data_IF_535166621528
#
_entry.id   IF_535166621528
#
_cell.length_a   1.000
_cell.length_b   1.000
_cell.length_c   1.000
_cell.angle_alpha   90.00
_cell.angle_beta   90.00
_cell.angle_gamma   90.00
#
_symmetry.space_group_name_H-M   'P 1'
#
loop_
_entity.id
_entity.type
_entity.pdbx_description
1 polymer ?
#
# COMPACT_ATOMS: atom_id res chain seq x y z
N UNK A 1 73.92 35.53 24.74
CA UNK A 1 74.54 36.89 23.54
C UNK A 1 73.72 37.07 22.10
N UNK A 2 73.04 38.60 22.25
CA UNK A 2 72.71 39.12 21.23
C UNK A 2 70.72 39.09 21.46
N UNK A 3 70.41 40.05 21.95
CA UNK A 3 69.05 40.61 21.39
C UNK A 3 68.95 41.03 20.34
N UNK A 4 67.83 41.17 19.66
CA UNK A 4 67.30 42.33 18.64
C UNK A 4 65.87 42.54 18.94
N UNK A 5 65.67 43.29 19.79
CA UNK A 5 64.16 43.83 19.30
C UNK A 5 63.45 44.52 17.77
N UNK A 6 62.26 43.97 17.87
CA UNK A 6 61.28 44.72 16.85
C UNK A 6 60.35 44.94 17.05
N UNK A 7 59.96 46.44 17.27
CA UNK A 7 58.50 46.82 17.69
C UNK A 7 57.53 46.54 16.23
N UNK A 8 56.46 46.14 16.52
CA UNK A 8 55.44 45.75 15.45
C UNK A 8 54.09 47.14 16.13
N UNK A 9 54.33 47.89 14.80
CA UNK A 9 53.27 49.14 14.84
C UNK A 9 51.91 48.29 14.64
N UNK A 10 51.13 48.99 15.16
CA UNK A 10 49.31 48.56 15.30
C UNK A 10 49.32 49.46 14.01
N UNK A 11 48.65 48.77 13.22
CA UNK A 11 47.78 49.59 12.20
C UNK A 11 46.26 49.02 12.21
N UNK A 12 45.53 50.27 12.62
CA UNK A 12 44.10 49.79 12.90
C UNK A 12 43.73 50.54 11.51
N UNK A 13 43.03 49.24 11.00
CA UNK A 13 42.21 49.55 9.86
C UNK A 13 40.92 49.30 10.08
N UNK A 14 39.54 50.53 10.16
CA UNK A 14 38.41 50.63 10.26
C UNK A 14 37.90 50.31 8.74
N UNK A 15 37.57 49.09 8.52
CA UNK A 15 36.83 48.77 7.77
C UNK A 15 35.53 48.28 7.77
N UNK A 16 34.44 49.60 7.05
CA UNK A 16 32.97 49.57 7.01
C UNK A 16 32.54 48.28 6.27
N UNK A 17 31.95 47.42 7.25
CA UNK A 17 31.51 46.04 6.55
C UNK A 17 29.97 46.30 6.22
N UNK A 18 29.61 46.48 4.69
CA UNK A 18 28.41 46.78 4.54
C UNK A 18 27.46 45.31 5.31
N UNK A 19 26.57 45.46 5.62
CA UNK A 19 25.91 43.83 5.79
C UNK A 19 24.68 43.82 4.90
N UNK A 20 25.44 42.99 3.75
CA UNK A 20 24.32 42.27 2.60
C UNK A 20 23.36 41.65 3.33
N UNK A 21 22.05 41.93 3.83
CA UNK A 21 21.55 40.46 4.26
C UNK A 21 21.27 39.43 3.49
N UNK A 22 21.73 38.41 3.04
CA UNK A 22 21.23 37.36 2.43
C UNK A 22 19.83 37.00 3.13
N UNK A 23 18.82 37.46 2.54
CA UNK A 23 17.44 36.80 2.38
C UNK A 23 17.50 35.22 1.90
N UNK A 24 17.92 34.37 2.56
CA UNK A 24 17.74 32.88 2.02
C UNK A 24 16.04 32.24 1.45
N UNK A 25 15.85 32.44 0.41
CA UNK A 25 14.68 31.63 -0.04
C UNK A 25 14.93 29.84 -0.05
N UNK A 26 14.54 29.96 1.06
CA UNK A 26 14.83 28.37 1.12
C UNK A 26 14.11 27.42 -0.37
N UNK A 27 14.59 26.93 -0.84
CA UNK A 27 13.45 26.41 -2.20
C UNK A 27 13.83 25.20 -1.44
N UNK A 28 12.27 24.94 -1.01
CA UNK A 28 12.04 23.83 -0.48
C UNK A 28 12.44 23.18 -1.47
N UNK A 29 12.98 21.92 -1.54
CA UNK A 29 13.18 20.91 -2.57
C UNK A 29 12.14 19.70 -2.35
N UNK A 30 11.30 19.67 -3.33
CA UNK A 30 10.41 18.98 -3.35
C UNK A 30 11.22 17.68 -3.59
N UNK A 31 10.85 16.98 -2.61
CA UNK A 31 11.67 15.39 -2.99
C UNK A 31 10.37 14.91 -4.05
N UNK A 32 11.20 14.43 -4.81
CA UNK A 32 10.75 13.46 -5.41
C UNK A 32 9.28 12.17 -5.56
N UNK A 33 8.37 12.22 -5.84
CA UNK A 33 7.36 11.29 -5.62
C UNK A 33 7.66 9.98 -5.71
N UNK A 34 7.67 9.06 -4.69
CA UNK A 34 8.33 7.84 -4.81
C UNK A 34 6.94 6.96 -5.60
N UNK A 35 8.07 6.51 -6.88
CA UNK A 35 6.83 5.77 -7.79
C UNK A 35 6.41 4.55 -7.54
N UNK A 36 5.01 4.70 -7.88
CA UNK A 36 3.90 4.33 -7.45
C UNK A 36 4.00 2.39 -7.57
N UNK A 37 4.05 1.75 -6.20
CA UNK A 37 4.18 0.49 -6.13
C UNK A 37 3.40 -0.54 -7.18
N UNK A 38 3.76 -1.28 -7.43
CA UNK A 38 2.81 -2.69 -7.56
C UNK A 38 1.69 -2.98 -7.29
N UNK A 39 2.20 -2.89 -5.74
CA UNK A 39 0.57 -2.96 -4.81
C UNK A 39 -0.11 -1.60 -4.83
N UNK A 40 -0.15 -0.68 -5.41
CA UNK A 40 -0.62 0.95 -5.13
C UNK A 40 -1.05 1.18 -6.20
N UNK A 41 -0.85 -0.01 -7.13
CA UNK A 41 -1.29 -0.09 -9.17
C UNK A 41 -2.72 -0.70 -8.95
N UNK A 42 -2.18 -1.80 -8.43
CA UNK A 42 -3.35 -2.98 -8.09
C UNK A 42 -4.69 -2.50 -7.59
N UNK A 43 -4.55 -1.44 -5.85
CA UNK A 43 -5.12 -0.84 -5.08
C UNK A 43 -5.78 -0.20 -6.14
N UNK A 44 -5.27 0.92 -6.74
CA UNK A 44 -5.66 1.52 -7.26
C UNK A 44 -6.49 1.40 -8.78
N UNK A 45 -6.45 0.19 -9.22
CA UNK A 45 -7.01 -0.27 -10.31
C UNK A 45 -8.22 -1.09 -9.63
N UNK A 46 -8.22 -1.84 -8.71
CA UNK A 46 -9.48 -1.70 -7.99
C UNK A 46 -10.36 -0.90 -7.82
N UNK A 47 -9.97 0.31 -7.13
CA UNK A 47 -10.70 1.55 -6.64
C UNK A 47 -11.74 1.85 -7.96
N UNK A 48 -11.44 1.56 -9.22
CA UNK A 48 -12.63 1.81 -10.55
C UNK A 48 -13.30 1.04 -10.92
N UNK A 49 -13.54 -0.06 -10.11
CA UNK A 49 -14.89 -0.97 -9.83
C UNK A 49 -15.41 -1.11 -8.65
N UNK A 50 -15.08 0.34 -7.65
CA UNK A 50 -16.15 0.45 -6.65
C UNK A 50 -17.43 0.74 -6.97
N UNK A 51 -18.36 -0.17 -6.02
CA UNK A 51 -19.67 0.06 -6.39
C UNK A 51 -20.28 -1.20 -7.13
N UNK A 52 -19.38 -1.86 -7.98
CA UNK A 52 -19.66 -2.68 -8.88
C UNK A 52 -20.42 -3.99 -7.68
N UNK A 53 -21.37 -4.56 -9.07
CA UNK A 53 -22.13 -5.28 -8.13
C UNK A 53 -21.60 -6.80 -8.01
N UNK A 54 -21.61 -7.50 -6.52
CA UNK A 54 -21.47 -8.69 -6.13
C UNK A 54 -22.42 -9.82 -7.14
N UNK A 55 -21.86 -10.84 -7.23
CA UNK A 55 -22.76 -11.89 -7.76
C UNK A 55 -21.64 -12.96 -7.81
N UNK A 56 -22.03 -14.30 -7.14
CA UNK A 56 -21.29 -15.92 -6.79
C UNK A 56 -21.49 -16.29 -8.16
N UNK A 57 -19.87 -16.34 -8.03
CA UNK A 57 -19.83 -17.24 -9.55
C UNK A 57 -19.48 -16.41 -11.05
N UNK A 58 -19.00 -15.05 -10.33
CA UNK A 58 -18.91 -14.23 -11.19
C UNK A 58 -18.22 -14.37 -12.71
N UNK A 59 -17.80 -14.60 -14.08
CA UNK A 59 -17.03 -15.37 -14.88
C UNK A 59 -15.51 -14.48 -14.57
N UNK A 60 -14.13 -15.08 -15.06
CA UNK A 60 -13.25 -14.62 -15.19
C UNK A 60 -13.44 -13.43 -16.00
N UNK A 61 -12.63 -12.24 -15.76
CA UNK A 61 -12.60 -11.12 -17.28
C UNK A 61 -13.51 -10.47 -16.94
N UNK A 62 -15.26 -10.78 -16.99
CA UNK A 62 -16.16 -10.01 -16.62
C UNK A 62 -16.05 -9.01 -15.79
N UNK A 63 -16.33 -7.91 -16.07
CA UNK A 63 -16.23 -6.43 -15.03
C UNK A 63 -17.72 -5.76 -14.80
N UNK A 64 -18.50 -6.88 -15.47
CA UNK A 64 -20.06 -5.98 -14.57
C UNK A 64 -20.35 -6.40 -13.73
N UNK A 65 -19.94 -7.53 -12.84
CA UNK A 65 -19.95 -8.24 -11.82
C UNK A 65 -18.78 -8.60 -11.45
N UNK A 66 -18.63 -9.41 -10.23
CA UNK A 66 -17.45 -9.81 -9.39
C UNK A 66 -18.13 -10.38 -8.46
N UNK A 67 -17.65 -11.81 -8.15
CA UNK A 67 -17.42 -12.15 -6.95
C UNK A 67 -15.57 -11.67 -6.22
N UNK A 68 -15.42 -12.31 -4.77
CA UNK A 68 -14.27 -11.98 -4.40
C UNK A 68 -13.41 -12.34 -4.95
N UNK A 69 -13.16 -13.90 -5.59
CA UNK A 69 -11.86 -14.43 -6.22
C UNK A 69 -11.25 -14.05 -7.49
N UNK A 70 -13.20 -13.90 -8.12
CA UNK A 70 -12.41 -13.17 -9.56
C UNK A 70 -12.27 -11.61 -9.51
N UNK A 71 -12.79 -10.83 -8.75
CA UNK A 71 -12.31 -9.48 -8.50
C UNK A 71 -10.72 -9.62 -8.77
N UNK A 72 -9.93 -10.38 -7.30
CA UNK A 72 -8.69 -10.28 -6.93
C UNK A 72 -8.18 -10.52 -8.27
N UNK A 73 -8.68 -11.57 -8.62
CA UNK A 73 -8.08 -12.07 -10.16
C UNK A 73 -7.52 -11.57 -11.46
N UNK A 74 -8.93 -11.06 -11.25
CA UNK A 74 -8.71 -9.70 -12.54
C UNK A 74 -7.96 -8.54 -12.01
N UNK A 75 -7.98 -8.10 -11.10
CA UNK A 75 -7.09 -6.95 -10.57
C UNK A 75 -5.14 -7.20 -10.48
N UNK A 76 -4.87 -8.18 -10.00
CA UNK A 76 -3.65 -8.66 -10.32
C UNK A 76 -3.19 -9.25 -11.67
N UNK A 77 -4.42 -10.08 -12.56
CA UNK A 77 -3.90 -10.33 -13.95
C UNK A 77 -3.53 -9.44 -14.53
N UNK A 78 -4.09 -8.47 -14.38
CA UNK A 78 -3.57 -6.66 -14.96
C UNK A 78 -2.24 -6.10 -15.33
N UNK A 79 -1.54 -7.22 -13.78
CA UNK A 79 0.09 -7.07 -13.62
C UNK A 79 0.75 -7.70 -13.59
N UNK A 80 0.58 -9.10 -14.32
CA UNK A 80 1.12 -10.09 -14.76
C UNK A 80 0.76 -11.04 -13.51
N UNK A 81 0.11 -11.08 -12.29
CA UNK A 81 0.05 -12.39 -11.50
C UNK A 81 -1.28 -12.95 -11.53
N UNK A 82 -0.75 -14.15 -12.03
CA UNK A 82 -2.05 -15.36 -12.33
C UNK A 82 -2.47 -15.76 -11.86
N UNK A 83 -3.55 -15.48 -10.82
CA UNK A 83 -4.49 -15.83 -9.72
C UNK A 83 -5.26 -16.87 -10.29
N UNK A 84 -5.39 -18.15 -8.75
CA UNK A 84 -6.82 -19.15 -9.72
C UNK A 84 -7.68 -18.48 -9.35
N UNK A 85 -9.01 -19.78 -10.27
CA UNK A 85 -10.32 -18.36 -10.61
C UNK A 85 -11.22 -18.64 -8.64
N UNK A 86 -10.87 -19.57 -7.73
CA UNK A 86 -11.29 -19.93 -6.63
C UNK A 86 -10.35 -19.11 -5.47
N UNK A 87 -11.37 -18.48 -4.48
CA UNK A 87 -10.44 -18.44 -3.01
C UNK A 87 -9.53 -19.20 -2.14
N UNK A 88 -9.86 -20.52 -2.22
CA UNK A 88 -9.11 -21.44 -1.53
C UNK A 88 -8.10 -21.74 -2.01
N UNK A 89 -8.19 -21.68 -3.92
CA UNK A 89 -6.66 -22.21 -4.64
C UNK A 89 -6.13 -20.75 -4.29
N UNK A 90 -6.48 -19.43 -4.55
CA UNK A 90 -6.02 -18.18 -4.22
C UNK A 90 -4.95 -18.15 -2.83
N UNK A 91 -5.28 -19.04 -1.52
CA UNK A 91 -4.71 -18.72 -0.72
C UNK A 91 -3.17 -19.78 -0.71
N UNK A 92 -3.25 -20.86 -1.53
CA UNK A 92 -1.64 -21.46 -2.09
C UNK A 92 -1.08 -20.82 -2.36
N UNK A 93 -1.43 -19.68 -3.49
CA UNK A 93 -0.53 -18.98 -4.26
C UNK A 93 0.86 -17.52 -3.07
N UNK A 94 1.65 -18.05 -3.88
CA UNK A 94 2.61 -17.03 -3.03
C UNK A 94 3.04 -17.68 -1.78
N UNK A 95 3.51 -16.69 -0.58
CA UNK A 95 4.36 -17.16 1.13
C UNK A 95 3.23 -16.57 1.54
N UNK A 96 3.19 -17.02 2.74
CA UNK A 96 2.53 -16.95 3.86
C UNK A 96 2.91 -15.91 4.70
N UNK A 97 1.98 -15.13 5.36
CA UNK A 97 2.56 -13.75 5.81
C UNK A 97 1.64 -14.00 7.17
N UNK A 98 2.01 -13.17 8.62
CA UNK A 98 1.42 -13.15 9.07
C UNK A 98 0.52 -12.00 9.73
N UNK A 99 -0.40 -11.94 10.41
CA UNK A 99 -1.07 -10.24 10.42
C UNK A 99 -0.75 -9.42 10.77
N UNK A 100 0.31 -9.66 11.37
CA UNK A 100 1.31 -8.64 12.18
C UNK A 100 1.98 -8.22 11.17
N UNK A 101 2.91 -8.55 10.36
CA UNK A 101 3.24 -8.37 9.06
C UNK A 101 2.51 -8.33 7.84
N UNK A 102 1.32 -7.58 7.80
CA UNK A 102 0.41 -7.08 6.47
C UNK A 102 1.10 -6.16 5.71
N UNK A 103 1.27 -6.43 4.56
CA UNK A 103 1.80 -5.13 3.54
C UNK A 103 0.58 -4.95 2.47
N UNK A 104 0.09 -3.72 2.06
CA UNK A 104 -0.43 -3.47 1.07
C UNK A 104 -0.25 -4.29 -0.18
N UNK A 105 -1.33 -4.70 -0.52
CA UNK A 105 -1.17 -6.11 -2.00
C UNK A 105 -1.14 -7.26 -1.18
N UNK A 106 -1.00 -7.22 0.12
CA UNK A 106 -1.28 -8.94 0.80
C UNK A 106 -2.73 -9.37 0.14
N UNK A 107 -2.59 -10.63 -0.08
CA UNK A 107 -4.16 -11.08 -0.43
C UNK A 107 -4.64 -11.58 0.83
N UNK A 108 -5.62 -11.56 1.90
CA UNK A 108 -6.09 -12.06 2.73
C UNK A 108 -7.44 -13.03 2.64
N UNK A 109 -7.46 -13.90 3.40
CA UNK A 109 -8.86 -15.04 3.36
C UNK A 109 -9.20 -15.23 4.41
N UNK A 110 -10.67 -15.74 4.26
CA UNK A 110 -11.53 -15.77 5.67
C UNK A 110 -12.68 -16.86 5.24
N UNK A 111 -13.11 -17.40 6.30
CA UNK A 111 -13.90 -18.19 6.32
C UNK A 111 -15.31 -17.61 6.07
N UNK A 112 -16.51 -18.00 5.78
CA UNK A 112 -17.55 -17.58 5.65
C UNK A 112 -19.14 -18.34 6.32
N UNK A 113 -20.24 -18.18 7.01
CA UNK A 113 -21.18 -18.84 7.19
C UNK A 113 -21.30 -19.89 6.09
N UNK A 114 -21.74 -19.70 4.90
CA UNK A 114 -21.83 -20.42 3.53
C UNK A 114 -20.51 -21.84 3.71
N UNK A 115 -19.33 -21.50 4.11
CA UNK A 115 -18.07 -22.48 4.00
C UNK A 115 -17.39 -23.07 5.27
N UNK A 116 -18.15 -22.65 5.94
CA UNK A 116 -18.12 -23.28 7.52
C UNK A 116 -16.64 -22.55 8.16
N UNK A 117 -15.71 -23.72 8.07
CA UNK A 117 -14.10 -24.01 8.09
C UNK A 117 -13.16 -23.98 7.36
N UNK A 118 -14.04 -23.63 5.86
CA UNK A 118 -12.87 -23.38 5.23
C UNK A 118 -12.96 -22.39 4.47
N UNK A 119 -12.21 -21.55 3.89
CA UNK A 119 -11.68 -20.60 2.89
C UNK A 119 -12.79 -20.29 1.88
N UNK A 120 -13.73 -19.07 2.24
CA UNK A 120 -14.77 -19.15 1.27
C UNK A 120 -14.18 -17.35 0.58
N UNK A 121 -13.45 -16.80 1.18
CA UNK A 121 -13.54 -15.21 0.84
C UNK A 121 -11.88 -14.67 0.62
N UNK A 122 -12.28 -14.19 -0.28
CA UNK A 122 -10.46 -12.89 -0.27
C UNK A 122 -11.06 -11.90 -0.18
N UNK A 123 -9.79 -11.18 -0.08
CA UNK A 123 -9.41 -9.71 0.08
C UNK A 123 -8.68 -8.97 -0.27
N UNK A 124 -7.81 -7.80 -0.93
CA UNK A 124 -6.44 -7.14 -0.85
C UNK A 124 -6.65 -6.69 -0.02
N UNK A 125 -5.65 -6.68 1.18
CA UNK A 125 -5.26 -5.66 1.77
C UNK A 125 -4.75 -4.33 1.66
N UNK A 126 -4.88 -3.30 2.01
CA UNK A 126 -4.82 -2.00 1.20
C UNK A 126 -3.94 -0.98 2.32
N UNK A 127 -3.67 -1.50 3.65
CA UNK A 127 -2.91 -0.82 4.47
C UNK A 127 -3.71 -0.86 5.70
N UNK A 128 -3.79 -0.09 7.19
CA UNK A 128 -4.07 0.41 8.42
C UNK A 128 -5.86 -0.21 8.81
N UNK A 129 -5.25 -1.61 8.10
CA UNK A 129 -6.46 -2.72 9.14
C UNK A 129 -7.65 -2.78 8.46
N UNK A 130 -7.41 -2.38 6.42
CA UNK A 130 -8.92 -2.36 5.53
C UNK A 130 -8.27 -3.37 4.41
N UNK A 131 -9.43 -3.54 3.80
CA UNK A 131 -9.09 -4.52 2.50
C UNK A 131 -10.29 -4.05 1.94
N UNK A 132 -9.81 -4.05 0.66
CA UNK A 132 -10.68 -3.51 -0.45
C UNK A 132 -11.14 -5.14 -1.16
N UNK A 133 -12.22 -5.84 -1.29
CA UNK A 133 -12.69 -6.58 -1.80
C UNK A 133 -14.74 -6.43 -2.45
N UNK A 134 -15.07 -7.53 -2.02
CA UNK A 134 -16.70 -7.62 -2.36
C UNK A 134 -17.10 -9.43 -2.33
N UNK A 135 -18.48 -8.59 -1.19
CA UNK A 135 -18.95 -10.00 -0.61
C UNK A 135 -20.44 -9.12 0.04
N UNK A 136 -21.28 -9.64 -0.97
CA UNK A 136 -22.83 -9.26 -1.15
C UNK A 136 -23.39 -7.45 -1.41
N UNK A 137 -24.18 -6.77 -0.99
CA UNK A 137 -24.22 -5.08 -0.88
C UNK A 137 -22.95 -4.68 -0.55
N UNK A 138 -22.63 -3.71 -0.89
CA UNK A 138 -22.63 -2.56 -2.30
C UNK A 138 -21.92 -3.34 -3.12
N UNK A 139 -21.09 -4.54 -3.52
CA UNK A 139 -20.63 -4.73 -3.85
C UNK A 139 -19.04 -4.68 -3.72
N UNK A 140 -18.24 -4.12 -4.49
CA UNK A 140 -16.65 -3.50 -4.65
C UNK A 140 -16.79 -2.91 -3.55
N UNK A 141 -15.80 -2.95 -2.53
CA UNK A 141 -15.83 -1.87 -1.18
C UNK A 141 -14.95 -2.30 -0.13
N UNK A 142 -14.46 -1.50 0.57
CA UNK A 142 -13.85 -1.42 1.95
C UNK A 142 -14.49 -2.10 2.94
N UNK A 143 -13.91 -2.59 3.68
CA UNK A 143 -14.12 -3.26 5.15
C UNK A 143 -12.63 -3.22 6.29
N UNK A 144 -13.21 -2.96 7.38
CA UNK A 144 -12.03 -3.01 8.35
C UNK A 144 -12.00 -4.87 8.25
N UNK A 145 -10.94 -5.42 8.32
CA UNK A 145 -10.31 -6.29 8.63
C UNK A 145 -10.52 -6.70 10.12
N UNK A 146 -10.70 -6.25 11.06
CA UNK A 146 -10.63 -5.88 12.40
C UNK A 146 -12.35 -5.92 12.72
N UNK A 147 -13.21 -5.49 12.04
CA UNK A 147 -14.35 -5.31 12.35
C UNK A 147 -14.74 -6.68 12.75
N UNK A 148 -15.41 -7.58 14.14
CA UNK A 148 -16.24 -8.41 14.53
C UNK A 148 -17.07 -9.63 13.14
N UNK A 149 -17.09 -9.57 12.71
CA UNK A 149 -17.07 -10.30 11.37
C UNK A 149 -15.63 -11.12 10.70
N UNK A 150 -14.96 -10.30 10.60
CA UNK A 150 -13.93 -10.08 9.56
C UNK A 150 -12.73 -10.96 10.36
N UNK A 151 -12.41 -10.16 11.60
CA UNK A 151 -11.87 -10.67 12.96
C UNK A 151 -12.16 -11.92 13.55
N UNK A 152 -13.20 -12.37 13.60
CA UNK A 152 -13.45 -13.97 13.69
C UNK A 152 -13.26 -15.14 12.41
N UNK A 153 -13.60 -14.48 11.58
CA UNK A 153 -13.50 -15.16 9.95
C UNK A 153 -12.31 -15.11 9.51
N UNK A 154 -11.31 -14.56 10.08
CA UNK A 154 -9.79 -14.71 9.57
C UNK A 154 -9.43 -15.77 9.69
N UNK A 155 -7.98 -16.41 8.61
CA UNK A 155 -7.84 -17.68 8.52
C UNK A 155 -6.34 -17.39 7.88
N UNK A 156 -5.88 -16.65 6.60
CA UNK A 156 -4.55 -16.21 6.73
C UNK A 156 -4.47 -15.45 5.70
N UNK A 157 -3.22 -14.90 5.54
CA UNK A 157 -2.35 -14.26 4.42
C UNK A 157 -1.32 -14.78 3.19
N UNK A 158 -1.27 -14.06 2.18
CA UNK A 158 -0.60 -14.48 1.47
C UNK A 158 0.26 -13.33 0.35
N UNK A 159 1.61 -13.27 0.89
CA UNK A 159 2.37 -12.34 -0.75
C UNK A 159 2.62 -13.15 -2.04
N UNK A 160 1.72 -12.54 -3.02
CA UNK A 160 2.13 -13.16 -4.19
C UNK A 160 3.12 -12.18 -5.18
N UNK A 161 3.23 -10.74 -4.84
CA UNK A 161 4.22 -9.88 -5.09
C UNK A 161 5.51 -9.35 -4.97
#
# INVERSE_FOLDING_TARGET
MNLQHTLVRKVLTVSLGAVIGFTGIAIGQAQPAAAATKADKIVSLGNKYLGVKYRFGSPSGKTSTFDCSSFTQYIYGKYGIKLPRVSSDQAKKGYRVSKANLKKGDLVFFTTKRTGKKIGHVGVYTGKGKMLHTYGAPGVTYSSINSSYWKAHYVTARRVL
#
